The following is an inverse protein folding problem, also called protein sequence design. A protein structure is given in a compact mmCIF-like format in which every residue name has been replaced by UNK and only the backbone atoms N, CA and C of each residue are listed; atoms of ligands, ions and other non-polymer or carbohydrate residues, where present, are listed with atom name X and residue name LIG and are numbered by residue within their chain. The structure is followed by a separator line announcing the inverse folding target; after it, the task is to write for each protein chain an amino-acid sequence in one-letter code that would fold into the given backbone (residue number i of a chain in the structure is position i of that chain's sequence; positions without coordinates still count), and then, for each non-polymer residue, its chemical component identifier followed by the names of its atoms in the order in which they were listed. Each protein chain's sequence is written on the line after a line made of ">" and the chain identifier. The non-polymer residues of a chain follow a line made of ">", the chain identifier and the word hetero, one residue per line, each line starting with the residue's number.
data_IF_077535361717
#
_entry.id   IF_077535361717
#
_cell.length_a   1.000
_cell.length_b   1.000
_cell.length_c   1.000
_cell.angle_alpha   90.00
_cell.angle_beta   90.00
_cell.angle_gamma   90.00
#
_symmetry.space_group_name_H-M   'P 1'
#
loop_
_entity.id
_entity.type
_entity.pdbx_description
1 polymer ?
#
# COMPACT_ATOMS: atom_id res chain seq x y z
N UNK A 1 -25.21 -10.47 -4.73
CA UNK A 1 -26.67 -10.79 -4.99
C UNK A 1 -26.57 -10.35 -6.54
N UNK A 2 -26.57 -11.19 -7.98
CA UNK A 2 -26.70 -11.15 -8.91
C UNK A 2 -27.83 -9.85 -9.19
N UNK A 3 -28.46 -9.27 -10.29
CA UNK A 3 -28.96 -8.34 -10.43
C UNK A 3 -29.63 -9.14 -11.78
N UNK A 4 -30.80 -9.44 -12.05
CA UNK A 4 -31.48 -9.83 -12.75
C UNK A 4 -31.72 -9.07 -14.28
N UNK A 5 -31.32 -9.96 -15.55
CA UNK A 5 -31.82 -8.71 -16.65
C UNK A 5 -32.47 -7.63 -16.65
N UNK A 6 -33.47 -8.13 -16.62
CA UNK A 6 -34.65 -7.43 -16.16
C UNK A 6 -34.69 -6.41 -15.60
N UNK A 7 -34.09 -6.93 -14.51
CA UNK A 7 -33.78 -5.71 -13.11
C UNK A 7 -32.77 -4.28 -14.02
N UNK A 8 -31.74 -4.41 -15.00
CA UNK A 8 -30.90 -3.84 -14.97
C UNK A 8 -31.90 -2.85 -16.29
N UNK A 9 -32.54 -3.58 -17.05
CA UNK A 9 -33.91 -3.14 -17.81
C UNK A 9 -34.19 -2.08 -17.12
N UNK A 10 -35.61 -2.49 -16.45
CA UNK A 10 -35.67 -1.41 -15.89
C UNK A 10 -35.09 0.49 -15.83
N UNK A 11 -34.10 -0.27 -14.55
CA UNK A 11 -33.16 0.72 -14.51
C UNK A 11 -33.07 1.91 -15.64
N UNK A 12 -32.06 0.52 -16.26
CA UNK A 12 -31.76 1.84 -17.41
C UNK A 12 -33.08 2.66 -18.39
N UNK A 13 -34.36 2.34 -17.92
CA UNK A 13 -35.61 2.92 -18.43
C UNK A 13 -35.53 4.32 -17.94
N UNK A 14 -35.21 4.80 -16.79
CA UNK A 14 -35.33 5.82 -16.04
C UNK A 14 -35.42 6.94 -16.96
N UNK A 15 -36.14 8.21 -16.71
CA UNK A 15 -35.84 9.40 -17.41
C UNK A 15 -34.41 9.69 -16.44
N UNK A 16 -34.27 10.52 -16.96
CA UNK A 16 -32.90 11.74 -16.96
C UNK A 16 -32.98 12.20 -15.54
N UNK A 17 -33.75 13.48 -14.95
CA UNK A 17 -33.73 13.51 -13.86
C UNK A 17 -34.32 12.40 -12.62
N UNK A 18 -35.01 11.14 -12.66
CA UNK A 18 -35.18 9.76 -12.03
C UNK A 18 -33.64 9.69 -11.79
N UNK A 19 -33.07 9.09 -12.66
CA UNK A 19 -31.83 8.76 -12.56
C UNK A 19 -31.22 9.38 -12.03
N UNK A 20 -30.47 10.64 -12.08
CA UNK A 20 -29.90 11.86 -10.74
C UNK A 20 -30.32 11.87 -9.67
N UNK A 21 -31.58 11.66 -9.38
CA UNK A 21 -31.72 12.08 -7.80
C UNK A 21 -31.31 10.50 -7.63
N UNK A 22 -31.81 9.24 -8.29
CA UNK A 22 -31.16 8.03 -7.76
C UNK A 22 -29.70 8.12 -7.65
N UNK A 23 -28.92 8.73 -8.44
CA UNK A 23 -27.23 8.90 -8.32
C UNK A 23 -27.21 9.47 -7.04
N UNK A 24 -27.68 11.01 -6.75
CA UNK A 24 -27.32 11.67 -5.95
C UNK A 24 -27.77 10.99 -4.37
N UNK A 25 -28.47 9.91 -4.41
CA UNK A 25 -29.14 9.19 -3.35
C UNK A 25 -28.13 7.95 -3.35
N UNK A 26 -27.46 7.69 -4.06
CA UNK A 26 -26.69 6.36 -3.90
C UNK A 26 -24.99 6.92 -3.43
N UNK A 27 -24.36 8.20 -4.35
CA UNK A 27 -23.13 8.78 -3.86
C UNK A 27 -23.03 9.28 -2.49
N UNK A 28 -24.39 9.69 -1.67
CA UNK A 28 -24.78 10.30 -0.26
C UNK A 28 -24.41 8.87 0.88
N UNK A 29 -23.95 7.70 0.01
CA UNK A 29 -24.42 6.45 0.88
C UNK A 29 -23.03 5.78 0.96
N UNK A 30 -22.54 6.07 -0.52
CA UNK A 30 -20.84 5.30 -0.92
C UNK A 30 -20.09 6.67 -0.99
N UNK A 31 -19.28 6.81 0.11
CA UNK A 31 -18.61 7.83 0.20
C UNK A 31 -17.57 8.11 -1.23
N UNK A 32 -16.72 6.33 -0.93
CA UNK A 32 -15.81 6.52 -1.96
C UNK A 32 -15.96 6.42 -3.32
N UNK A 33 -16.91 6.57 -3.78
CA UNK A 33 -17.71 5.83 -5.00
C UNK A 33 -17.54 7.97 -5.46
N UNK A 34 -18.21 8.71 -4.30
CA UNK A 34 -18.62 10.01 -4.55
C UNK A 34 -16.68 10.74 -4.50
N UNK A 35 -16.05 10.55 -3.46
CA UNK A 35 -15.16 10.83 -3.71
C UNK A 35 -14.23 10.49 -5.28
N UNK A 36 -14.00 9.30 -5.34
CA UNK A 36 -13.60 9.29 -6.84
C UNK A 36 -14.27 9.71 -7.88
N UNK A 37 -15.67 9.94 -8.48
CA UNK A 37 -16.35 10.39 -9.20
C UNK A 37 -16.17 12.24 -9.34
N UNK A 38 -16.01 12.54 -7.93
CA UNK A 38 -15.61 14.12 -7.86
C UNK A 38 -14.03 14.08 -8.47
N UNK A 39 -12.80 13.14 -7.94
CA UNK A 39 -12.01 13.11 -8.77
C UNK A 39 -12.03 13.40 -10.26
N UNK A 40 -12.73 12.19 -10.91
CA UNK A 40 -12.91 11.88 -12.61
C UNK A 40 -13.36 13.17 -12.76
N UNK A 41 -14.36 13.70 -12.21
CA UNK A 41 -14.92 14.91 -13.19
C UNK A 41 -15.01 15.99 -12.84
N UNK A 42 -14.14 16.41 -12.02
CA UNK A 42 -14.24 17.99 -11.19
C UNK A 42 -12.87 18.55 -10.51
N UNK A 43 -12.15 17.73 -10.19
CA UNK A 43 -11.17 17.85 -9.58
C UNK A 43 -10.10 18.29 -10.50
N UNK A 44 -9.47 19.56 -10.64
CA UNK A 44 -8.43 20.04 -11.22
C UNK A 44 -7.03 19.48 -10.95
N UNK A 45 -6.93 18.90 -10.22
CA UNK A 45 -5.56 18.43 -10.18
C UNK A 45 -5.20 17.08 -10.76
N UNK A 46 -4.41 16.61 -11.15
CA UNK A 46 -4.02 15.32 -11.87
C UNK A 46 -3.47 14.63 -11.11
N UNK A 47 -3.52 12.80 -11.65
CA UNK A 47 -3.01 11.55 -10.13
C UNK A 47 -1.80 11.99 -9.94
N UNK A 48 -0.69 12.31 -10.68
CA UNK A 48 0.86 12.58 -10.34
C UNK A 48 0.47 14.03 -9.26
N UNK A 49 -0.17 14.78 -9.66
CA UNK A 49 -0.07 15.91 -8.28
C UNK A 49 -1.02 15.43 -7.14
N UNK A 50 -1.97 14.32 -7.46
CA UNK A 50 -2.40 14.14 -5.92
C UNK A 50 -1.40 12.92 -5.11
N UNK A 51 -0.51 12.56 -5.96
CA UNK A 51 0.80 11.55 -5.60
C UNK A 51 1.44 12.14 -4.97
N UNK A 52 1.76 13.14 -5.01
CA UNK A 52 3.07 14.62 -4.47
C UNK A 52 2.44 14.49 -3.33
N UNK A 53 1.04 15.43 -3.41
CA UNK A 53 0.36 15.49 -2.16
C UNK A 53 0.30 14.41 -0.87
N UNK A 54 -0.07 13.14 -1.13
CA UNK A 54 0.24 11.99 -0.40
C UNK A 54 1.69 11.79 -0.17
N UNK A 55 2.74 11.95 -1.31
CA UNK A 55 4.00 11.58 -0.59
C UNK A 55 3.63 12.48 0.56
N UNK A 56 4.06 14.19 0.71
CA UNK A 56 4.27 14.72 1.71
C UNK A 56 3.39 14.37 3.22
N UNK A 57 2.18 13.85 2.74
CA UNK A 57 1.19 13.77 3.67
C UNK A 57 1.69 12.37 4.55
N UNK A 58 2.12 10.89 4.18
CA UNK A 58 3.52 10.51 4.47
C UNK A 58 4.16 10.45 5.07
N UNK A 59 4.84 11.54 4.34
CA UNK A 59 6.08 11.61 5.42
C UNK A 59 6.03 12.47 6.52
N UNK A 60 5.17 13.58 6.29
CA UNK A 60 4.89 14.11 7.68
C UNK A 60 4.17 13.38 8.78
N UNK A 61 3.12 12.55 8.49
CA UNK A 61 2.76 11.55 9.46
C UNK A 61 3.19 10.30 9.79
N UNK A 62 4.46 10.13 9.33
CA UNK A 62 5.47 9.11 9.83
C UNK A 62 6.52 9.51 10.79
N UNK A 63 6.94 10.71 10.28
CA UNK A 63 7.67 11.19 11.13
C UNK A 63 7.15 12.14 12.32
N UNK A 64 5.92 12.38 12.22
CA UNK A 64 4.95 12.49 13.30
C UNK A 64 4.61 11.35 14.25
N UNK A 65 4.56 10.35 13.87
CA UNK A 65 4.18 8.74 14.33
C UNK A 65 5.55 7.98 15.30
N UNK A 66 6.61 8.43 14.37
CA UNK A 66 8.23 7.99 15.00
C UNK A 66 8.28 8.54 16.55
N UNK A 67 7.67 9.68 16.72
CA UNK A 67 7.90 10.06 18.62
C UNK A 67 7.45 8.99 19.12
N UNK A 68 6.28 8.26 19.04
CA UNK A 68 6.25 6.83 19.65
C UNK A 68 6.97 5.66 19.30
N UNK A 69 8.00 5.41 18.45
CA UNK A 69 8.74 4.05 18.25
C UNK A 69 9.05 3.35 19.02
N UNK A 70 9.46 3.66 20.04
CA UNK A 70 9.48 3.01 21.27
C UNK A 70 8.27 2.30 21.78
N UNK A 71 7.12 2.30 21.73
CA UNK A 71 5.80 1.26 21.65
C UNK A 71 5.78 1.07 20.61
N UNK A 72 6.24 -0.06 19.42
CA UNK A 72 6.30 -0.97 18.52
C UNK A 72 4.83 -0.71 18.17
N UNK A 73 3.92 -1.28 19.27
CA UNK A 73 2.36 -1.74 19.04
C UNK A 73 1.80 -0.52 18.87
N UNK A 74 1.68 0.62 19.49
CA UNK A 74 1.34 1.79 19.05
C UNK A 74 1.85 2.34 17.89
N UNK A 75 3.10 2.23 17.25
CA UNK A 75 3.74 2.47 16.29
C UNK A 75 2.53 1.94 15.12
N UNK A 76 2.53 0.66 15.08
CA UNK A 76 1.97 0.42 14.19
C UNK A 76 0.90 0.24 13.77
N UNK A 77 0.08 0.69 15.19
CA UNK A 77 -1.29 1.06 14.97
C UNK A 77 -1.24 2.67 13.90
N UNK A 78 -0.71 3.21 14.13
CA UNK A 78 -0.23 4.89 13.38
C UNK A 78 -0.35 4.09 11.88
N UNK A 79 0.85 3.74 12.02
CA UNK A 79 1.69 3.24 10.41
C UNK A 79 0.30 2.22 9.92
N UNK A 80 -0.69 1.51 10.42
CA UNK A 80 -1.82 0.76 9.47
C UNK A 80 -2.76 2.04 9.02
N UNK A 81 -2.98 3.08 9.91
CA UNK A 81 -4.01 3.90 9.78
C UNK A 81 -3.31 5.06 8.43
N UNK A 82 -2.11 5.38 8.17
CA UNK A 82 -1.37 5.82 7.30
C UNK A 82 -1.34 5.19 5.84
N UNK A 83 -1.15 3.78 5.80
CA UNK A 83 -1.42 2.75 4.89
C UNK A 83 -3.07 2.40 4.64
N UNK A 84 -4.13 2.72 5.18
CA UNK A 84 -5.51 2.83 5.13
C UNK A 84 -5.68 4.26 4.26
N UNK A 85 -5.18 5.34 4.04
CA UNK A 85 -5.15 6.69 3.62
C UNK A 85 -4.54 6.49 2.33
N UNK A 86 -3.31 5.91 2.46
CA UNK A 86 -2.53 5.22 1.22
C UNK A 86 -3.50 4.50 0.44
N UNK A 87 -4.37 3.36 0.79
CA UNK A 87 -5.48 2.42 -0.09
C UNK A 87 -6.56 3.12 -0.13
N UNK A 88 -6.93 4.48 0.62
CA UNK A 88 -8.37 5.10 -0.08
C UNK A 88 -7.93 6.10 -0.93
N UNK A 89 -6.86 7.32 -0.92
CA UNK A 89 -6.01 7.70 -2.20
C UNK A 89 -5.87 6.65 -3.89
N UNK A 90 -5.61 5.39 -3.29
CA UNK A 90 -5.43 4.51 -5.06
C UNK A 90 -6.57 4.30 -5.49
N UNK A 91 -7.58 4.30 -4.47
CA UNK A 91 -8.60 3.78 -4.47
C UNK A 91 -9.79 4.98 -5.42
N UNK A 92 -9.48 5.92 -4.99
CA UNK A 92 -10.33 7.39 -5.85
C UNK A 92 -9.44 7.96 -6.81
N UNK A 93 -8.16 8.06 -6.81
CA UNK A 93 -6.88 8.21 -7.74
C UNK A 93 -6.98 7.47 -9.12
N UNK A 94 -6.94 6.20 -9.00
CA UNK A 94 -7.17 4.84 -10.00
C UNK A 94 -5.63 4.47 -10.21
N UNK A 95 -4.30 5.25 -9.06
CA UNK A 95 -2.81 5.41 -9.51
C UNK A 95 -2.51 3.93 -9.23
N UNK A 96 -2.17 3.11 -9.92
CA UNK A 96 -1.58 1.82 -9.98
C UNK A 96 -0.05 2.40 -9.51
N UNK A 97 0.92 2.75 -10.04
CA UNK A 97 1.71 3.22 -9.71
C UNK A 97 2.12 3.79 -8.80
N UNK A 98 1.12 4.56 -7.94
CA UNK A 98 0.74 5.19 -6.52
C UNK A 98 0.65 4.15 -5.43
N UNK A 99 -0.25 2.45 -6.31
CA UNK A 99 0.09 2.12 -5.11
C UNK A 99 1.20 1.58 -4.54
N UNK A 100 2.15 1.30 -5.67
CA UNK A 100 3.43 0.58 -5.11
C UNK A 100 4.56 1.39 -4.72
N UNK A 101 4.89 3.01 -5.15
CA UNK A 101 5.70 4.18 -4.71
C UNK A 101 5.24 4.21 -3.37
N UNK A 102 4.14 4.53 -3.22
CA UNK A 102 3.69 5.67 -1.92
C UNK A 102 3.64 4.03 -0.74
N UNK A 103 3.63 3.31 -1.40
CA UNK A 103 3.54 1.85 -0.09
C UNK A 103 4.95 1.70 0.09
N UNK A 104 5.98 2.10 -0.67
CA UNK A 104 7.20 1.72 -0.52
C UNK A 104 8.02 2.75 0.10
N UNK A 105 7.44 4.06 0.00
CA UNK A 105 7.47 5.39 0.21
C UNK A 105 7.83 5.13 1.99
N UNK A 106 6.18 4.27 2.55
CA UNK A 106 5.67 4.23 3.67
C UNK A 106 7.06 3.12 4.14
N UNK A 107 7.65 2.46 3.59
CA UNK A 107 8.51 1.10 4.24
C UNK A 107 9.91 2.16 4.44
N UNK A 108 10.41 3.16 3.41
CA UNK A 108 11.17 3.20 3.97
C UNK A 108 11.12 4.32 4.57
N UNK A 109 10.09 5.58 5.02
CA UNK A 109 9.98 6.29 5.88
C UNK A 109 10.29 5.43 7.38
N UNK A 110 9.55 4.35 7.57
CA UNK A 110 9.48 3.79 9.10
C UNK A 110 11.01 3.08 9.07
N UNK A 111 11.87 2.66 8.07
CA UNK A 111 13.33 2.11 8.10
C UNK A 111 13.84 2.99 8.19
N UNK A 112 14.01 4.54 7.97
CA UNK A 112 15.02 5.56 8.35
C UNK A 112 14.84 5.55 9.78
N UNK A 113 14.15 4.76 10.56
CA UNK A 113 14.28 4.61 12.47
C UNK A 113 14.94 3.92 12.74
N UNK A 114 15.68 3.00 12.39
CA UNK A 114 16.25 1.47 11.92
C UNK A 114 17.27 1.66 13.42
N UNK A 115 18.21 2.74 14.04
CA UNK A 115 18.38 2.90 15.26
C UNK A 115 17.92 2.62 15.88
N UNK A 116 16.89 3.28 16.44
CA UNK A 116 15.61 3.12 17.38
C UNK A 116 15.15 1.63 17.35
N UNK A 117 14.96 1.23 16.06
CA UNK A 117 13.76 -0.37 16.08
C UNK A 117 15.36 -1.38 16.63
N UNK A 118 16.18 -1.20 16.29
CA UNK A 118 17.03 -2.11 16.51
C UNK A 118 17.81 -2.23 17.68
N UNK A 119 17.56 -1.51 18.79
CA UNK A 119 17.92 -1.72 19.93
C UNK A 119 16.74 -2.07 20.88
N UNK A 120 15.42 -2.27 20.63
CA UNK A 120 14.86 -2.92 21.24
C UNK A 120 14.49 -4.01 20.92
N UNK A 121 13.99 -4.85 22.19
CA UNK A 121 13.37 -6.16 22.39
C UNK A 121 12.81 -6.61 21.09
N UNK A 122 13.13 -8.21 20.41
CA UNK A 122 12.74 -8.64 19.28
C UNK A 122 11.14 -8.83 19.63
N UNK A 123 10.72 -9.25 20.62
CA UNK A 123 9.28 -9.29 20.88
C UNK A 123 8.33 -8.11 20.37
N UNK A 124 8.96 -7.15 21.23
CA UNK A 124 8.29 -5.89 20.96
C UNK A 124 8.09 -5.54 19.40
N UNK A 125 9.19 -5.70 18.62
CA UNK A 125 9.47 -5.21 16.77
C UNK A 125 8.75 -6.43 16.12
N UNK A 126 8.73 -7.57 16.60
CA UNK A 126 8.26 -8.56 15.65
C UNK A 126 7.18 -8.16 15.31
N UNK A 127 6.07 -7.87 15.42
CA UNK A 127 4.66 -7.43 15.10
C UNK A 127 4.92 -6.76 13.91
N UNK A 128 5.35 -5.22 13.76
CA UNK A 128 5.78 -4.28 13.12
C UNK A 128 6.93 -5.18 11.83
N UNK A 129 7.74 -6.02 12.04
CA UNK A 129 8.69 -6.01 11.39
C UNK A 129 7.96 -7.64 10.57
N UNK A 130 6.65 -8.12 10.63
CA UNK A 130 6.63 -8.92 9.77
C UNK A 130 5.37 -8.12 9.50
N UNK A 131 4.84 -7.22 9.77
CA UNK A 131 3.92 -6.15 8.47
C UNK A 131 4.77 -5.56 7.14
N UNK A 132 5.76 -5.02 8.38
CA UNK A 132 7.38 -5.01 6.62
C UNK A 132 7.25 -5.89 5.38
N UNK A 133 7.62 -6.85 6.50
CA UNK A 133 8.04 -8.34 5.11
C UNK A 133 6.60 -8.34 4.16
N UNK A 134 5.21 -8.87 4.92
CA UNK A 134 4.36 -8.67 4.65
C UNK A 134 4.19 -7.13 3.46
N UNK A 135 4.28 -6.40 3.71
CA UNK A 135 4.14 -5.03 3.02
C UNK A 135 5.17 -5.29 1.43
N UNK A 136 6.24 -5.43 1.88
CA UNK A 136 7.57 -5.83 0.71
C UNK A 136 6.77 -6.54 -0.39
N UNK A 137 6.25 -7.88 0.09
CA UNK A 137 6.16 -8.83 -0.97
C UNK A 137 4.51 -8.73 -1.22
N UNK A 138 4.14 -7.75 -0.75
CA UNK A 138 2.77 -6.89 -1.41
C UNK A 138 3.21 -6.06 -2.51
N UNK A 139 4.13 -5.36 -2.13
CA UNK A 139 4.73 -4.12 -3.49
C UNK A 139 5.53 -4.87 -4.58
N UNK A 140 6.17 -5.70 -4.57
CA UNK A 140 6.71 -6.80 -5.08
C UNK A 140 5.83 -7.42 -5.94
N UNK A 141 4.93 -7.84 -5.44
CA UNK A 141 3.41 -8.20 -6.84
C UNK A 141 2.91 -7.21 -7.59
N UNK A 142 2.95 -6.28 -6.63
CA UNK A 142 2.46 -4.96 -7.66
C UNK A 142 3.04 -4.44 -8.29
N UNK A 143 4.47 -4.26 -8.24
CA UNK A 143 5.71 -3.89 -8.64
C UNK A 143 5.45 -4.65 -10.20
N UNK A 144 5.91 -5.86 -10.35
CA UNK A 144 5.97 -6.68 -11.73
C UNK A 144 4.61 -6.61 -12.29
N UNK A 145 3.33 -6.50 -11.40
CA UNK A 145 2.41 -5.97 -12.48
C UNK A 145 2.36 -4.54 -13.36
N UNK A 146 3.33 -3.77 -12.88
CA UNK A 146 3.18 -2.33 -13.53
C UNK A 146 4.27 -2.64 -14.56
N UNK A 147 3.82 -1.28 -16.18
CA UNK A 147 4.94 -1.88 -17.11
C UNK A 147 5.94 -1.01 -16.78
N UNK A 148 7.25 -1.53 -17.39
CA UNK A 148 8.68 -1.65 -17.05
C UNK A 148 9.14 -0.46 -17.07
N UNK A 149 8.96 0.52 -17.90
CA UNK A 149 9.18 2.05 -17.54
C UNK A 149 8.75 2.29 -16.32
N UNK A 150 8.38 2.16 -15.25
CA UNK A 150 7.94 2.31 -14.55
C UNK A 150 8.93 2.09 -13.40
N UNK A 151 10.09 0.45 -13.51
CA UNK A 151 10.92 -0.12 -12.83
C UNK A 151 11.98 0.67 -12.14
N UNK A 152 12.67 1.18 -13.29
CA UNK A 152 13.70 2.28 -12.65
C UNK A 152 13.45 2.75 -11.39
N UNK A 153 12.23 3.73 -11.12
CA UNK A 153 11.99 4.75 -10.32
C UNK A 153 11.09 3.78 -8.92
N UNK A 154 10.51 2.68 -9.34
CA UNK A 154 10.33 1.46 -8.02
C UNK A 154 11.49 0.37 -8.24
N UNK A 155 12.90 0.52 -8.39
CA UNK A 155 13.85 -0.19 -7.78
C UNK A 155 14.65 1.10 -7.02
N UNK A 156 14.57 2.17 -7.33
CA UNK A 156 15.08 3.19 -6.40
C UNK A 156 14.79 3.16 -5.23
N UNK A 157 13.31 2.87 -5.16
CA UNK A 157 12.69 2.67 -3.91
C UNK A 157 13.17 1.08 -3.00
N UNK A 158 13.34 0.44 -3.96
CA UNK A 158 13.37 -1.14 -3.43
C UNK A 158 14.33 -1.22 -2.69
N UNK A 159 16.17 -0.75 -3.69
CA UNK A 159 17.39 -0.73 -3.44
C UNK A 159 17.49 0.08 -1.69
N UNK A 160 16.82 0.86 -1.33
CA UNK A 160 16.77 1.80 -0.59
C UNK A 160 16.26 1.57 0.63
N UNK A 161 15.30 0.38 0.60
CA UNK A 161 14.60 -0.75 1.56
C UNK A 161 15.90 -1.55 1.93
N UNK A 162 16.30 -2.66 1.02
CA UNK A 162 17.36 -3.15 0.96
C UNK A 162 18.46 -3.18 1.82
N UNK A 163 19.06 -2.09 1.72
CA UNK A 163 20.22 -1.31 2.08
C UNK A 163 19.63 -1.09 3.78
N UNK A 164 18.74 -0.69 3.92
CA UNK A 164 17.58 -0.35 5.23
C UNK A 164 17.78 -1.57 6.36
N UNK A 165 17.20 -3.06 5.31
CA UNK A 165 17.22 -3.93 5.84
C UNK A 165 18.47 -4.67 6.32
N UNK A 166 19.11 -4.74 5.22
CA UNK A 166 20.36 -5.16 5.67
C UNK A 166 21.49 -4.38 6.94
N UNK A 167 20.74 -3.12 7.27
CA UNK A 167 21.39 -2.32 8.44
C UNK A 167 20.79 -3.29 9.92
N UNK A 168 19.69 -3.85 10.10
CA UNK A 168 18.90 -4.31 11.10
C UNK A 168 19.08 -5.62 10.96
N UNK A 169 19.80 -6.34 11.79
CA UNK A 169 19.79 -7.50 11.93
C UNK A 169 18.45 -8.42 12.21
N UNK A 170 18.15 -8.08 12.55
CA UNK A 170 16.69 -8.90 13.68
C UNK A 170 15.98 -8.76 11.85
N UNK A 171 15.90 -7.61 11.25
CA UNK A 171 15.08 -7.57 10.00
C UNK A 171 15.17 -8.21 9.39
N UNK A 172 16.73 -8.17 9.32
CA UNK A 172 17.47 -8.85 7.83
C UNK A 172 16.92 -10.32 8.03
N UNK A 173 17.33 -10.75 9.34
CA UNK A 173 16.99 -12.54 9.55
C UNK A 173 16.00 -12.73 9.36
N UNK A 174 14.52 -11.44 10.11
CA UNK A 174 13.58 -12.75 10.15
C UNK A 174 12.65 -12.43 7.95
N UNK A 175 13.68 -11.69 7.25
CA UNK A 175 13.07 -11.68 6.04
C UNK A 175 13.80 -13.21 5.37
N UNK A 176 15.25 -13.57 5.67
CA UNK A 176 15.71 -14.84 5.05
C UNK A 176 14.75 -15.86 5.85
N UNK A 177 14.53 -15.88 6.86
CA UNK A 177 13.60 -17.10 7.85
C UNK A 177 11.98 -17.03 7.24
N UNK A 178 11.53 -15.42 6.60
CA UNK A 178 10.19 -15.30 6.20
C UNK A 178 10.43 -15.99 4.47
N UNK A 179 11.32 -16.07 3.55
CA UNK A 179 11.17 -16.80 2.53
C UNK A 179 11.37 -15.28 1.28
N UNK A 180 11.88 -14.19 2.05
CA UNK A 180 12.23 -13.15 1.27
C UNK A 180 13.48 -13.36 0.35
N UNK A 181 13.86 -13.44 -0.14
CA UNK A 181 15.28 -13.27 -0.99
C UNK A 181 15.38 -11.61 -1.15
N UNK A 182 16.57 -11.43 -0.93
CA UNK A 182 16.94 -10.30 -1.16
C UNK A 182 17.31 -9.93 -2.33
N UNK A 183 17.83 -10.50 -2.91
CA UNK A 183 17.82 -10.21 -4.48
C UNK A 183 16.56 -9.61 -5.22
N UNK A 184 14.94 -9.83 -4.66
CA UNK A 184 14.59 -9.62 -5.15
C UNK A 184 13.90 -8.06 -5.21
N UNK A 185 14.97 -7.13 -4.77
CA UNK A 185 14.32 -5.59 -4.53
C UNK A 185 15.34 -5.10 -5.88
N UNK A 186 14.88 -5.60 -7.03
CA UNK A 186 15.43 -5.19 -8.11
C UNK A 186 13.99 -6.12 -9.03
N UNK A 187 12.95 -5.04 -9.61
CA UNK A 187 11.90 -5.34 -10.82
C UNK A 187 11.84 -6.77 -11.42
N UNK A 188 13.25 -6.29 -12.10
CA UNK A 188 13.53 -7.24 -12.97
C UNK A 188 13.93 -9.00 -12.72
N UNK A 189 14.58 -8.80 -11.36
CA UNK A 189 14.54 -10.25 -10.47
C UNK A 189 13.57 -10.44 -9.44
N UNK A 190 12.95 -10.46 -9.84
CA UNK A 190 11.55 -10.74 -8.80
C UNK A 190 10.71 -11.98 -9.93
N UNK A 191 10.59 -12.53 -8.96
CA UNK A 191 10.26 -14.29 -9.92
C UNK A 191 8.44 -13.85 -10.08
N UNK A 192 8.09 -14.48 -11.48
CA UNK A 192 7.02 -14.29 -11.74
C UNK A 192 5.81 -15.09 -11.01
N UNK A 193 6.19 -16.16 -10.40
CA UNK A 193 5.54 -16.86 -9.50
C UNK A 193 5.49 -15.67 -8.08
N UNK A 194 6.13 -15.45 -7.84
CA UNK A 194 5.84 -14.61 -6.23
C UNK A 194 4.27 -14.15 -5.68
N UNK A 195 3.35 -13.95 -6.17
CA UNK A 195 2.16 -14.07 -5.88
C UNK A 195 1.98 -15.89 -5.24
N UNK A 196 2.54 -16.55 -5.65
CA UNK A 196 1.93 -18.23 -5.25
C UNK A 196 3.43 -18.36 -3.97
N UNK A 197 4.53 -18.11 -4.62
CA UNK A 197 5.50 -18.04 -3.29
C UNK A 197 4.87 -17.67 -2.27
N UNK A 198 4.48 -15.94 -1.76
CA UNK A 198 3.96 -15.73 -1.26
C UNK A 198 2.43 -16.32 -0.12
N UNK A 199 1.70 -16.96 -1.29
CA UNK A 199 0.48 -17.96 -0.48
C UNK A 199 1.20 -19.23 -0.11
N UNK A 200 2.34 -19.62 -0.13
CA UNK A 200 3.04 -20.73 0.33
C UNK A 200 3.58 -20.54 1.49
N UNK A 201 4.00 -19.42 1.72
CA UNK A 201 4.72 -18.69 2.94
C UNK A 201 3.68 -18.77 3.83
N UNK A 202 2.52 -18.08 3.38
CA UNK A 202 1.72 -17.83 4.40
C UNK A 202 0.76 -19.17 5.19
N UNK A 203 0.45 -20.08 4.01
CA UNK A 203 0.26 -21.10 4.58
C UNK A 203 0.74 -22.24 5.53
N UNK A 204 2.45 -22.22 5.55
CA UNK A 204 3.49 -22.75 6.09
C UNK A 204 3.28 -21.77 7.66
N UNK A 205 2.38 -20.53 7.91
CA UNK A 205 1.81 -19.85 9.06
C UNK A 205 3.47 -19.06 9.31
N UNK A 206 4.15 -18.27 8.14
CA UNK A 206 5.02 -17.58 8.21
C UNK A 206 4.15 -16.16 7.87
N UNK A 207 4.98 -15.07 8.23
CA UNK A 207 3.71 -13.81 7.88
C UNK A 207 2.13 -13.85 8.53
N UNK A 208 2.09 -14.20 9.83
CA UNK A 208 1.02 -14.29 10.59
C UNK A 208 1.09 -13.40 11.36
#
# INVERSE_FOLDING_TARGET
>A
MEYSKEFKAALSAFSGPEKDKLIFRLLRKDKLLSKKLYFELIDPETTDQKRDAMKDIVEEKVLLASKYIGNAKYFLSIVRKISAEITEHVKITTDKFGDVSLNLLLLNKILEHNADLSRQRFDNVYKLYIYIINKVFKSLILAKKLDEDYWMEIDEYLQSIEEKIAENHYLQKLCINSGLDMNWFECDKVPENIDQIMKDIKSQGFLR
#
